data_IF_562778840732
#
_entry.id   IF_562778840732
#
_cell.length_a   1.000
_cell.length_b   1.000
_cell.length_c   1.000
_cell.angle_alpha   90.00
_cell.angle_beta   90.00
_cell.angle_gamma   90.00
#
_symmetry.space_group_name_H-M   'P 1'
#
loop_
_entity.id
_entity.type
_entity.pdbx_description
1 polymer ?
#
# COMPACT_ATOMS: atom_id res chain seq x y z
N UNK A 1 -19.57 -1.73 1.11
CA UNK A 1 -18.32 -3.23 1.18
C UNK A 1 -17.71 -3.11 2.13
N UNK A 2 -16.92 -1.92 1.88
CA UNK A 2 -15.12 -1.83 2.89
C UNK A 2 -15.49 -1.39 4.19
N UNK A 3 -16.57 -1.02 4.76
CA UNK A 3 -17.17 -0.96 6.08
C UNK A 3 -17.41 -2.21 6.85
N UNK A 4 -17.79 -3.02 6.23
CA UNK A 4 -18.20 -4.31 6.76
C UNK A 4 -16.47 -5.43 6.65
N UNK A 5 -15.78 -4.83 5.57
CA UNK A 5 -14.44 -5.79 5.35
C UNK A 5 -13.64 -5.15 7.09
N UNK A 6 -13.56 -3.92 6.83
CA UNK A 6 -13.01 -3.42 7.80
C UNK A 6 -13.67 -4.13 9.30
N UNK A 7 -14.61 -3.85 9.71
CA UNK A 7 -15.09 -4.24 10.62
C UNK A 7 -14.90 -6.06 11.05
N UNK A 8 -15.04 -7.16 9.83
CA UNK A 8 -14.30 -8.07 10.07
C UNK A 8 -13.58 -8.61 10.13
N UNK A 9 -12.31 -7.83 9.48
CA UNK A 9 -11.04 -7.90 9.63
C UNK A 9 -10.35 -6.98 10.10
N UNK A 10 -10.33 -6.77 11.57
CA UNK A 10 -9.66 -5.53 12.79
C UNK A 10 -8.25 -5.30 12.07
N UNK A 11 -7.96 -4.02 11.69
CA UNK A 11 -6.75 -3.27 11.88
C UNK A 11 -5.52 -4.06 12.84
N UNK A 12 -4.35 -4.14 12.39
CA UNK A 12 -3.40 -4.70 12.95
C UNK A 12 -2.63 -5.58 11.80
N UNK A 13 -1.94 -6.81 12.74
CA UNK A 13 -1.00 -7.54 11.64
C UNK A 13 -1.92 -8.10 10.67
N UNK A 14 -2.84 -8.63 10.20
CA UNK A 14 -3.24 -8.60 9.29
C UNK A 14 -3.00 -8.06 8.06
N UNK A 15 -2.84 -6.69 7.87
CA UNK A 15 -2.32 -6.28 7.12
C UNK A 15 -1.59 -6.40 6.33
N UNK A 16 -0.37 -6.50 7.17
CA UNK A 16 1.03 -7.18 7.22
C UNK A 16 1.19 -8.37 6.35
N UNK A 17 0.52 -9.22 6.96
CA UNK A 17 0.33 -10.48 6.62
C UNK A 17 -0.19 -10.69 5.15
N UNK A 18 -1.50 -9.72 4.97
CA UNK A 18 -1.42 -10.12 3.79
C UNK A 18 -1.14 -9.28 2.23
N UNK A 19 -0.21 -8.34 2.80
CA UNK A 19 0.56 -7.69 2.06
C UNK A 19 1.73 -7.91 1.35
N UNK A 20 2.08 -9.63 2.58
CA UNK A 20 3.01 -10.37 2.34
C UNK A 20 2.54 -11.29 1.49
N UNK A 21 1.48 -11.87 1.94
CA UNK A 21 1.03 -13.37 0.96
C UNK A 21 0.69 -12.65 -0.66
N UNK A 22 0.63 -11.28 -1.00
CA UNK A 22 0.04 -10.90 -2.14
C UNK A 22 1.68 -10.56 -2.79
N UNK A 23 2.95 -10.42 -1.91
CA UNK A 23 3.89 -10.14 -2.43
C UNK A 23 4.33 -11.66 -2.82
N UNK A 24 4.16 -12.92 -1.83
CA UNK A 24 4.55 -14.19 -1.99
C UNK A 24 3.99 -14.72 -3.20
N UNK A 25 2.47 -14.77 -3.11
CA UNK A 25 1.86 -15.15 -4.62
C UNK A 25 1.99 -14.40 -6.03
N UNK A 26 2.79 -13.66 -5.90
CA UNK A 26 3.08 -12.61 -7.15
C UNK A 26 4.86 -13.36 -7.14
N UNK A 27 5.65 -13.84 -6.91
CA UNK A 27 6.51 -14.58 -7.02
C UNK A 27 7.53 -13.69 -6.62
N UNK A 28 6.92 -12.73 -5.40
CA UNK A 28 8.50 -11.61 -4.91
C UNK A 28 9.10 -12.73 -3.88
N UNK A 29 10.69 -12.72 -3.98
CA UNK A 29 12.08 -13.33 -3.14
C UNK A 29 12.04 -12.03 -1.85
N UNK A 30 11.79 -10.81 -2.10
CA UNK A 30 12.09 -9.61 -1.13
C UNK A 30 11.00 -9.19 -1.01
N UNK A 31 10.78 -8.77 0.21
CA UNK A 31 9.62 -7.58 0.86
C UNK A 31 10.04 -6.34 1.92
N UNK A 32 9.83 -5.30 2.03
CA UNK A 32 10.26 -4.53 2.57
C UNK A 32 8.93 -3.60 3.29
N UNK A 33 9.00 -3.60 4.57
CA UNK A 33 7.61 -2.59 5.16
C UNK A 33 8.30 -1.47 5.94
N UNK A 34 8.28 -0.25 5.19
CA UNK A 34 8.63 1.19 5.99
C UNK A 34 7.59 2.04 6.78
N UNK A 35 7.77 3.02 7.68
CA UNK A 35 7.27 3.24 7.92
C UNK A 35 7.41 4.62 8.04
N UNK A 36 6.97 5.23 7.29
CA UNK A 36 7.14 6.70 6.54
C UNK A 36 6.61 7.67 7.00
N UNK A 37 7.39 8.39 8.12
CA UNK A 37 6.59 9.51 9.34
C UNK A 37 6.57 10.93 8.47
N UNK A 38 7.41 10.60 7.52
CA UNK A 38 7.64 12.41 6.58
C UNK A 38 6.36 12.98 6.28
N UNK A 39 5.36 14.48 6.90
CA UNK A 39 4.71 14.64 6.02
C UNK A 39 5.33 15.88 4.54
N UNK A 40 4.71 15.57 3.73
CA UNK A 40 5.40 16.08 2.33
C UNK A 40 4.71 17.42 2.38
N UNK A 41 5.39 18.86 1.60
CA UNK A 41 5.20 19.82 1.53
C UNK A 41 3.73 20.08 0.69
N UNK A 42 2.80 20.37 1.16
CA UNK A 42 1.39 20.62 0.64
C UNK A 42 1.56 21.93 0.25
N UNK A 43 2.12 23.04 0.53
CA UNK A 43 1.77 24.45 0.40
C UNK A 43 3.10 25.16 -0.12
N UNK A 44 2.83 25.01 -1.70
CA UNK A 44 3.80 25.24 -2.18
C UNK A 44 2.59 26.22 -3.38
N UNK A 45 2.47 27.63 -3.31
CA UNK A 45 1.72 27.65 -4.49
C UNK A 45 1.92 27.60 -5.61
N UNK A 46 2.83 27.79 -6.51
CA UNK A 46 3.21 27.43 -7.64
C UNK A 46 3.08 26.35 -8.25
N UNK A 47 2.97 25.00 -7.20
CA UNK A 47 2.99 23.41 -7.50
C UNK A 47 1.50 23.06 -7.10
N UNK A 48 0.48 23.10 -7.81
CA UNK A 48 -0.17 22.23 -7.51
C UNK A 48 -0.46 20.73 -7.92
N UNK A 49 -1.32 19.79 -7.07
CA UNK A 49 -1.22 18.50 -7.31
C UNK A 49 -2.22 18.39 -8.57
N UNK A 50 -1.90 16.80 -8.99
CA UNK A 50 -2.67 16.49 -9.79
C UNK A 50 -4.48 16.48 -9.13
N UNK A 51 -4.74 16.55 -8.08
CA UNK A 51 -6.18 17.26 -7.43
C UNK A 51 -6.10 17.21 -6.81
N UNK A 52 -6.74 18.48 -6.03
CA UNK A 52 -6.31 19.31 -4.64
C UNK A 52 -6.68 18.42 -3.29
N UNK A 53 -7.63 17.13 -3.62
CA UNK A 53 -7.97 16.26 -2.69
C UNK A 53 -6.76 15.10 -2.59
N UNK A 54 -6.02 15.51 -2.87
CA UNK A 54 -4.57 14.16 -2.91
C UNK A 54 -4.12 15.08 -2.11
N UNK A 55 -3.76 16.10 -1.47
CA UNK A 55 -3.28 16.63 -0.72
C UNK A 55 -3.17 15.89 0.81
N UNK A 56 -4.29 15.71 1.41
CA UNK A 56 -4.31 15.19 2.30
C UNK A 56 -3.92 13.67 2.51
N UNK A 57 -3.33 12.84 1.82
CA UNK A 57 -3.02 11.59 1.27
C UNK A 57 -1.61 11.86 1.14
N UNK A 58 -0.84 12.99 1.52
CA UNK A 58 1.11 13.77 1.75
C UNK A 58 1.44 13.39 3.02
N UNK A 59 0.41 12.48 3.78
CA UNK A 59 0.90 13.02 5.34
C UNK A 59 2.00 11.12 5.71
N UNK A 60 2.35 10.86 7.03
CA UNK A 60 2.65 9.83 7.13
C UNK A 60 2.22 8.42 6.52
N UNK A 61 2.81 7.16 6.07
CA UNK A 61 2.31 6.48 5.48
C UNK A 61 2.97 4.86 5.64
N UNK A 62 2.67 3.81 5.59
CA UNK A 62 3.11 2.59 5.34
C UNK A 62 3.37 2.57 3.92
N UNK A 63 4.87 2.39 3.63
CA UNK A 63 5.26 1.48 2.30
C UNK A 63 5.87 0.19 2.31
N UNK A 64 4.72 -0.55 1.43
CA UNK A 64 5.35 -1.62 1.30
C UNK A 64 5.71 -2.70 0.17
N UNK A 65 6.96 -2.82 -0.19
CA UNK A 65 7.50 -2.25 -1.51
C UNK A 65 7.96 -4.40 -1.17
N UNK A 66 8.24 -4.88 -2.73
CA UNK A 66 8.41 -6.32 -3.23
C UNK A 66 8.67 -6.06 -4.60
N UNK A 67 9.60 -7.15 -4.86
CA UNK A 67 10.53 -7.18 -6.08
C UNK A 67 9.39 -7.96 -7.43
N UNK A 68 8.62 -8.10 -6.98
CA UNK A 68 7.85 -8.47 -8.30
C UNK A 68 6.73 -7.35 -8.98
N UNK A 69 6.80 -7.32 -10.23
CA UNK A 69 5.79 -6.54 -11.17
C UNK A 69 4.39 -7.13 -10.97
N UNK A 70 3.64 -5.98 -11.16
CA UNK A 70 2.34 -6.33 -11.59
C UNK A 70 1.97 -6.13 -12.98
N UNK A 71 1.28 -6.74 -13.89
CA UNK A 71 1.05 -7.14 -14.95
C UNK A 71 -0.52 -5.56 -15.44
N UNK A 72 0.06 -5.68 -16.71
CA UNK A 72 -1.87 -4.60 -17.21
C UNK A 72 -3.11 -5.24 -16.87
N UNK A 73 -2.91 -6.47 -16.42
CA UNK A 73 -4.20 -7.32 -16.35
C UNK A 73 -4.57 -7.00 -15.02
N UNK A 74 -3.10 -7.13 -14.13
CA UNK A 74 -3.06 -6.77 -12.71
C UNK A 74 -3.56 -5.66 -11.92
N UNK A 75 -3.28 -4.76 -13.03
CA UNK A 75 -3.91 -2.82 -12.64
C UNK A 75 -5.35 -2.97 -13.11
N UNK A 76 -6.01 -3.23 -14.38
CA UNK A 76 -7.51 -3.51 -14.68
C UNK A 76 -7.98 -3.97 -13.73
N UNK A 77 -7.26 -5.25 -12.86
CA UNK A 77 -8.30 -5.53 -12.49
C UNK A 77 -8.08 -5.61 -10.91
N UNK A 78 -7.49 -4.16 -10.26
CA UNK A 78 -7.36 -3.51 -8.90
C UNK A 78 -8.06 -2.19 -9.82
N UNK A 79 -7.97 -2.10 -10.34
CA UNK A 79 -9.31 -0.91 -10.87
C UNK A 79 -10.73 -0.91 -11.34
N UNK A 80 -11.26 -2.24 -11.70
CA UNK A 80 -12.37 -2.76 -11.51
C UNK A 80 -12.65 -2.97 -10.14
N UNK A 81 -11.79 -3.76 -9.29
CA UNK A 81 -12.04 -4.10 -7.62
C UNK A 81 -12.47 -2.97 -6.68
N UNK A 82 -12.11 -1.88 -7.00
CA UNK A 82 -12.26 -0.89 -6.85
C UNK A 82 -13.59 0.04 -7.15
N UNK A 83 -13.73 -0.20 -7.91
CA UNK A 83 -15.38 -0.08 -8.92
C UNK A 83 -16.29 -0.56 -8.33
N UNK A 84 -15.95 -1.93 -8.09
CA UNK A 84 -16.96 -2.86 -7.87
C UNK A 84 -16.94 -2.90 -5.92
N UNK A 85 -16.14 -2.36 -5.24
CA UNK A 85 -16.26 -1.99 -3.51
C UNK A 85 -16.94 -1.12 -3.57
N UNK A 86 -17.69 -0.43 -4.15
CA UNK A 86 -18.47 0.79 -3.79
C UNK A 86 -19.26 0.54 -2.64
N UNK A 87 -19.10 1.85 -1.75
CA UNK A 87 -19.64 1.81 -0.55
C UNK A 87 -20.87 1.25 -0.20
N UNK A 88 -21.61 1.51 -1.03
CA UNK A 88 -23.15 1.10 -0.90
C UNK A 88 -23.75 -0.28 -1.79
N UNK A 89 -22.91 -0.98 -2.70
CA UNK A 89 -23.31 -1.94 -3.30
C UNK A 89 -22.34 -3.51 -2.44
N UNK A 90 -23.77 -3.73 -2.36
CA UNK A 90 -23.23 -5.19 -1.14
C UNK A 90 -23.62 -6.43 -1.90
N UNK A 91 -23.25 -6.51 -3.23
CA UNK A 91 -23.59 -8.12 -4.49
C UNK A 91 -22.17 -8.54 -4.57
N UNK A 92 -21.11 -8.61 -3.97
CA UNK A 92 -20.03 -9.27 -4.09
C UNK A 92 -19.59 -10.01 -3.28
N UNK A 93 -20.20 -10.88 -2.51
CA UNK A 93 -19.64 -11.36 -1.64
C UNK A 93 -19.24 -13.21 -1.72
N UNK A 94 -18.13 -13.83 -2.97
CA UNK A 94 -18.17 -14.85 -2.86
C UNK A 94 -17.41 -15.50 -4.08
N UNK A 95 -17.14 -14.68 -4.93
CA UNK A 95 -15.84 -15.12 -6.47
C UNK A 95 -14.79 -14.71 -6.77
N UNK A 96 -14.24 -14.31 -5.98
CA UNK A 96 -13.03 -13.84 -5.98
C UNK A 96 -11.80 -14.37 -4.89
N UNK A 97 -10.85 -14.87 -5.74
CA UNK A 97 -9.87 -16.02 -4.97
C UNK A 97 -9.27 -15.13 -3.60
N UNK A 98 -8.45 -16.18 -2.93
CA UNK A 98 -8.17 -15.86 -1.37
C UNK A 98 -7.55 -14.11 -1.29
N UNK A 99 -6.59 -14.05 -2.16
CA UNK A 99 -5.69 -12.87 -2.28
C UNK A 99 -6.18 -11.67 -2.38
N UNK A 100 -7.55 -11.36 -2.77
CA UNK A 100 -8.62 -10.45 -2.96
C UNK A 100 -9.61 -9.03 -1.28
N UNK A 101 -8.88 -10.40 -0.54
CA UNK A 101 -9.71 -9.74 0.58
C UNK A 101 -8.51 -8.38 1.31
N UNK A 102 -7.30 -8.40 1.07
CA UNK A 102 -6.28 -7.43 0.97
C UNK A 102 -6.24 -6.36 0.75
N UNK A 103 -7.19 -5.96 -0.42
CA UNK A 103 -7.19 -4.49 -0.89
C UNK A 103 -8.39 -3.95 0.38
N UNK A 104 -9.17 -4.75 0.23
CA UNK A 104 -9.68 -4.20 1.89
C UNK A 104 -9.37 -3.73 2.96
N UNK A 105 -8.99 -4.89 3.45
CA UNK A 105 -7.97 -4.99 4.89
C UNK A 105 -6.95 -3.57 5.09
N UNK A 106 -6.19 -3.11 3.82
CA UNK A 106 -5.19 -2.39 4.24
C UNK A 106 -7.14 -0.60 4.35
N UNK A 107 -7.83 -0.78 3.92
CA UNK A 107 -8.62 0.34 3.75
C UNK A 107 -9.07 0.40 5.91
N UNK A 108 -8.56 -0.31 6.54
CA UNK A 108 -8.63 -0.39 7.75
C UNK A 108 -7.21 0.99 8.25
N UNK A 109 -6.54 1.13 7.53
CA UNK A 109 -5.43 2.22 7.95
C UNK A 109 -5.62 3.47 7.02
N UNK A 110 -5.63 3.35 6.17
CA UNK A 110 -6.33 4.47 4.69
C UNK A 110 -7.44 4.59 3.83
N UNK A 111 -7.86 5.69 3.42
CA UNK A 111 -9.04 5.79 2.38
C UNK A 111 -9.06 6.14 1.41
N UNK A 112 -7.07 6.20 0.60
CA UNK A 112 -6.83 5.96 -0.81
C UNK A 112 -5.16 5.58 -0.75
N UNK A 113 -5.08 3.98 -0.75
CA UNK A 113 -3.72 3.67 -1.02
C UNK A 113 -3.62 4.02 -2.18
N UNK A 114 -1.99 3.81 -2.79
CA UNK A 114 -1.35 4.24 -3.91
C UNK A 114 -0.96 3.12 -4.26
N UNK A 115 -0.57 2.40 -5.64
CA UNK A 115 0.60 1.71 -5.69
C UNK A 115 1.17 2.23 -6.95
N UNK A 116 2.60 1.72 -7.12
CA UNK A 116 3.07 2.11 -8.41
C UNK A 116 3.97 0.73 -8.46
N UNK A 117 4.47 0.57 -9.83
CA UNK A 117 4.70 -0.93 -10.74
C UNK A 117 5.30 -0.64 -12.13
N UNK A 118 6.63 -0.78 -12.41
CA UNK A 118 6.97 -0.58 -13.58
C UNK A 118 6.79 1.09 -14.18
N UNK A 119 6.12 1.42 -14.79
CA UNK A 119 5.94 2.96 -15.13
C UNK A 119 4.88 3.60 -14.57
N UNK A 120 3.98 2.68 -13.53
CA UNK A 120 2.28 2.73 -13.43
C UNK A 120 2.16 3.05 -12.35
N UNK A 121 1.23 4.20 -12.16
CA UNK A 121 0.65 4.86 -10.47
C UNK A 121 -0.38 4.35 -10.82
N UNK A 122 -0.91 3.86 -9.87
CA UNK A 122 -2.28 3.73 -9.53
C UNK A 122 -3.38 4.49 -8.41
N UNK A 123 -3.86 5.16 -8.06
CA UNK A 123 -4.61 5.91 -7.10
C UNK A 123 -5.90 5.77 -6.81
N UNK A 124 -5.98 4.82 -5.76
CA UNK A 124 -7.49 4.55 -5.27
C UNK A 124 -8.30 5.61 -4.40
N UNK A 125 -9.03 5.82 -5.15
CA UNK A 125 -10.24 6.57 -4.46
C UNK A 125 -11.79 5.86 -4.35
N UNK A 126 -11.92 5.20 -3.60
CA UNK A 126 -13.60 4.30 -3.04
C UNK A 126 -14.54 5.58 -3.07
N UNK A 127 -14.07 6.32 -2.11
CA UNK A 127 -15.33 7.32 -1.97
C UNK A 127 -15.32 8.10 -3.06
N UNK A 128 -15.20 8.03 -4.10
CA UNK A 128 -15.35 8.94 -5.87
C UNK A 128 -15.25 10.56 -5.36
N UNK A 129 -14.37 10.84 -4.51
CA UNK A 129 -14.68 12.26 -4.50
C UNK A 129 -13.59 13.32 -5.40
N UNK A 130 -12.48 12.66 -6.08
CA UNK A 130 -11.89 13.46 -7.02
C UNK A 130 -11.91 12.62 -8.50
N UNK A 131 -11.87 11.31 -8.46
CA UNK A 131 -12.36 10.43 -9.60
C UNK A 131 -12.70 9.12 -9.57
N UNK A 132 -13.57 8.79 -10.54
CA UNK A 132 -13.96 7.61 -11.32
C UNK A 132 -13.22 6.29 -10.40
N UNK A 133 -13.02 6.34 -9.29
CA UNK A 133 -12.38 4.89 -8.43
C UNK A 133 -11.04 4.96 -8.57
N UNK A 134 -10.58 4.99 -9.93
CA UNK A 134 -8.68 4.53 -9.31
C UNK A 134 -7.95 4.23 -10.69
N UNK A 135 -7.54 6.03 -10.91
CA UNK A 135 -7.03 6.50 -12.15
C UNK A 135 -5.31 5.82 -12.47
N UNK A 136 -5.32 5.89 -13.66
CA UNK A 136 -3.84 5.00 -13.58
C UNK A 136 -3.26 6.41 -14.68
N UNK A 137 -1.88 6.46 -14.16
CA UNK A 137 -0.95 7.66 -14.83
C UNK A 137 0.06 7.20 -15.25
N UNK A 138 0.84 7.25 -16.45
CA UNK A 138 2.01 6.74 -16.65
C UNK A 138 3.32 7.90 -16.03
N UNK A 139 3.85 7.86 -14.93
CA UNK A 139 4.30 8.73 -14.30
C UNK A 139 5.71 8.92 -15.00
N UNK A 140 6.30 7.79 -15.47
CA UNK A 140 7.57 8.27 -16.19
C UNK A 140 7.23 9.05 -17.40
N UNK A 141 6.27 8.57 -18.45
CA UNK A 141 5.88 9.13 -19.64
C UNK A 141 5.20 11.08 -19.25
N UNK A 142 5.26 11.11 -17.78
CA UNK A 142 4.71 12.53 -17.25
C UNK A 142 5.75 12.87 -16.38
N UNK A 143 7.10 12.44 -16.64
CA UNK A 143 7.83 12.54 -15.31
C UNK A 143 8.64 14.22 -15.59
N UNK A 144 8.35 14.87 -16.64
CA UNK A 144 8.49 16.34 -16.54
C UNK A 144 7.01 17.36 -15.65
N UNK A 145 6.35 16.71 -15.63
CA UNK A 145 4.73 17.35 -15.07
C UNK A 145 4.84 17.29 -13.50
N UNK A 146 5.31 18.87 -13.21
CA UNK A 146 5.42 18.87 -11.60
C UNK A 146 4.13 18.20 -11.11
N UNK A 147 2.99 18.20 -11.12
CA UNK A 147 1.95 17.83 -10.55
C UNK A 147 1.97 16.13 -10.09
N UNK A 148 2.71 15.73 -11.00
CA UNK A 148 2.92 14.08 -10.92
C UNK A 148 4.32 13.75 -10.15
N UNK A 149 4.96 14.85 -10.38
CA UNK A 149 6.47 14.79 -9.74
C UNK A 149 6.57 14.95 -8.32
N UNK A 150 5.43 16.02 -8.08
CA UNK A 150 4.35 16.14 -6.36
C UNK A 150 4.24 14.97 -5.73
N UNK A 151 3.40 14.36 -6.52
CA UNK A 151 2.87 13.17 -6.16
C UNK A 151 3.54 12.06 -5.80
N UNK A 152 4.70 11.95 -6.79
CA UNK A 152 5.94 10.94 -6.61
C UNK A 152 6.93 11.09 -5.37
N UNK A 153 6.95 12.17 -5.43
CA UNK A 153 7.56 12.21 -3.87
C UNK A 153 7.63 11.86 -2.58
N UNK A 154 6.57 11.08 -2.75
CA UNK A 154 5.48 10.66 -1.43
C UNK A 154 5.89 9.42 -1.43
N UNK A 155 6.95 8.91 -2.35
CA UNK A 155 7.87 7.37 -2.83
C UNK A 155 8.81 7.38 -2.40
N UNK A 156 9.61 8.70 -2.05
CA UNK A 156 10.99 8.67 -2.15
C UNK A 156 11.90 8.07 -1.40
N UNK A 157 11.24 7.41 0.19
CA UNK A 157 11.92 6.61 1.07
C UNK A 157 12.68 5.39 0.33
N UNK A 158 11.50 5.10 -1.18
CA UNK A 158 11.73 3.67 -1.48
C UNK A 158 12.52 4.19 -2.86
N UNK A 159 12.05 4.99 -3.39
CA UNK A 159 11.99 4.59 -4.82
C UNK A 159 12.75 6.57 -5.25
N UNK A 160 14.01 6.26 -5.53
CA UNK A 160 15.04 7.76 -5.69
C UNK A 160 14.85 8.35 -7.43
N UNK A 161 14.12 7.58 -8.14
CA UNK A 161 14.26 8.07 -9.41
C UNK A 161 13.14 8.02 -10.14
N UNK A 162 12.13 8.65 -10.50
CA UNK A 162 11.17 9.25 -10.80
C UNK A 162 11.02 9.05 -12.71
N UNK A 163 11.88 9.45 -13.23
CA UNK A 163 11.92 9.49 -14.64
C UNK A 163 12.73 7.71 -15.23
N UNK A 164 11.75 6.78 -14.20
CA UNK A 164 11.97 5.48 -14.70
C UNK A 164 11.87 4.74 -14.17
N UNK A 165 11.19 3.64 -14.72
CA UNK A 165 10.63 2.33 -14.47
C UNK A 165 10.91 1.71 -13.03
N UNK A 166 10.11 0.98 -12.56
CA UNK A 166 10.08 0.81 -11.05
C UNK A 166 10.65 -0.82 -11.44
N UNK A 167 11.51 -1.20 -10.85
CA UNK A 167 11.57 -3.09 -10.89
C UNK A 167 11.17 -3.69 -9.70
N UNK A 168 9.55 -3.48 -9.47
CA UNK A 168 9.11 -3.99 -8.18
C UNK A 168 7.24 -3.22 -8.46
N UNK A 169 7.23 -3.75 -7.21
CA UNK A 169 5.86 -2.83 -6.88
C UNK A 169 6.03 -2.34 -5.44
N UNK A 170 5.72 -1.08 -5.54
CA UNK A 170 5.46 -0.11 -4.06
C UNK A 170 3.86 0.31 -3.60
N UNK A 171 3.26 -0.30 -2.62
CA UNK A 171 2.07 0.31 -2.10
C UNK A 171 1.82 1.24 -1.23
N UNK A 172 1.70 1.85 -1.38
CA UNK A 172 1.71 3.78 -0.27
C UNK A 172 0.50 3.40 0.35
N UNK A 173 0.75 3.09 1.71
CA UNK A 173 -0.53 3.14 2.32
C UNK A 173 -0.69 4.61 3.37
N UNK A 174 -1.26 5.71 3.01
CA UNK A 174 -1.18 7.09 3.58
C UNK A 174 -1.92 6.88 4.97
N UNK A 175 -1.63 7.17 6.21
CA UNK A 175 -2.30 7.10 7.78
C UNK A 175 -3.89 7.90 7.53
N UNK A 176 -4.90 7.36 8.13
CA UNK A 176 -5.79 8.26 8.49
C UNK A 176 -5.92 9.20 9.42
N UNK A 177 -5.77 10.01 8.89
CA UNK A 177 -5.90 11.33 9.89
C UNK A 177 -7.27 11.75 10.20
N UNK A 178 -6.94 12.38 11.59
CA UNK A 178 -8.33 12.54 12.60
C UNK A 178 -9.52 13.82 11.59
N UNK A 179 -8.98 14.17 10.54
CA UNK A 179 -9.26 15.64 9.52
C UNK A 179 -10.48 14.42 8.79
N UNK A 180 -9.66 13.32 8.14
CA UNK A 180 -10.52 12.32 7.36
C UNK A 180 -11.48 11.43 7.91
N UNK A 181 -10.99 11.09 8.92
CA UNK A 181 -12.51 10.48 9.88
C UNK A 181 -13.90 11.29 9.78
N UNK A 182 -13.62 12.20 9.82
CA UNK A 182 -15.24 12.99 9.62
C UNK A 182 -15.81 12.57 8.14
N UNK A 183 -14.48 12.44 7.40
CA UNK A 183 -15.37 11.99 5.86
C UNK A 183 -15.67 10.54 5.77
N UNK A 184 -14.60 10.07 6.33
CA UNK A 184 -14.81 8.75 5.69
C UNK A 184 -15.81 7.76 6.10
N UNK A 185 -15.92 7.50 5.03
CA UNK A 185 -16.87 6.62 4.86
C UNK A 185 -17.00 4.86 5.25
N UNK A 186 -15.60 4.73 5.19
CA UNK A 186 -15.00 3.74 5.48
C UNK A 186 -14.62 2.95 6.90
N UNK A 187 -14.10 3.74 7.92
CA UNK A 187 -13.62 3.80 9.21
C UNK A 187 -14.18 5.04 10.06
N UNK A 188 -14.32 5.10 10.96
CA UNK A 188 -14.99 6.21 12.14
C UNK A 188 -13.39 5.96 12.96
N UNK A 189 -12.15 5.98 12.74
CA UNK A 189 -10.82 5.99 13.66
C UNK A 189 -9.77 6.12 12.79
N UNK A 190 -9.07 7.35 13.63
CA UNK A 190 -7.84 7.63 13.16
C UNK A 190 -6.79 6.22 13.43
N UNK A 191 -5.77 6.42 12.53
CA UNK A 191 -4.73 5.73 12.24
C UNK A 191 -3.53 6.26 12.20
N UNK A 192 -2.57 6.44 13.53
CA UNK A 192 -1.40 7.02 14.32
C UNK A 192 -0.02 6.39 13.54
N UNK A 193 1.16 7.14 13.46
CA UNK A 193 2.51 6.19 13.47
C UNK A 193 2.90 5.59 14.04
N UNK A 194 2.12 6.08 15.44
CA UNK A 194 2.66 5.14 16.82
C UNK A 194 2.11 3.75 16.76
N UNK A 195 0.92 3.76 16.58
CA UNK A 195 0.24 2.93 16.36
C UNK A 195 0.43 1.59 15.39
N UNK A 196 0.79 1.61 14.52
CA UNK A 196 1.41 1.42 13.36
C UNK A 196 3.38 0.64 13.23
N UNK A 197 3.30 1.20 14.61
CA UNK A 197 4.84 1.00 14.57
C UNK A 197 4.69 -0.35 15.55
N UNK A 198 3.77 -0.04 16.56
CA UNK A 198 3.53 -0.87 17.77
C UNK A 198 3.09 -2.23 17.01
N UNK A 199 2.23 -2.73 15.61
CA UNK A 199 2.06 -3.53 14.87
C UNK A 199 2.93 -3.74 14.56
N UNK A 200 4.21 -3.17 13.89
CA UNK A 200 5.50 -3.56 13.10
C UNK A 200 6.05 -4.08 13.80
N UNK A 201 6.24 -3.22 15.29
CA UNK A 201 7.34 -4.41 16.39
C UNK A 201 6.69 -5.86 16.37
N UNK A 202 5.05 -5.89 17.14
CA UNK A 202 4.85 -7.35 17.37
C UNK A 202 4.88 -8.01 16.19
N UNK A 203 4.92 -7.43 14.92
CA UNK A 203 4.63 -8.43 13.57
C UNK A 203 6.29 -9.29 13.19
N UNK A 204 6.98 -8.08 13.42
CA UNK A 204 8.78 -8.46 13.48
C UNK A 204 8.64 -9.59 14.60
N UNK A 205 8.31 -9.37 15.71
CA UNK A 205 8.69 -10.14 16.78
C UNK A 205 8.17 -11.73 16.38
N UNK A 206 7.06 -11.65 16.20
CA UNK A 206 6.24 -13.04 15.82
C UNK A 206 6.27 -13.72 14.45
N UNK A 207 6.96 -12.84 13.62
CA UNK A 207 7.31 -13.52 12.11
C UNK A 207 8.75 -14.12 11.85
N UNK A 208 9.91 -13.09 13.10
CA UNK A 208 11.12 -13.64 12.83
C UNK A 208 11.46 -14.46 13.66
N UNK A 209 10.50 -15.53 14.08
CA UNK A 209 10.46 -17.30 14.72
C UNK A 209 10.86 -18.07 13.69
N UNK A 210 9.71 -18.29 12.56
CA UNK A 210 9.38 -19.35 11.82
C UNK A 210 8.89 -18.62 10.62
N UNK A 211 8.77 -17.31 10.54
CA UNK A 211 7.67 -16.72 9.37
C UNK A 211 7.96 -17.42 7.98
N UNK A 212 9.26 -17.10 7.56
CA UNK A 212 9.90 -17.01 6.19
C UNK A 212 9.68 -18.78 5.93
N UNK A 213 9.81 -19.77 6.72
CA UNK A 213 9.45 -21.07 6.36
C UNK A 213 8.37 -21.41 6.18
N UNK A 214 6.96 -20.79 6.17
CA UNK A 214 6.06 -20.58 5.39
C UNK A 214 5.49 -19.87 4.43
N UNK A 215 6.70 -19.26 3.61
CA UNK A 215 6.69 -18.53 2.54
C UNK A 215 7.08 -18.96 1.33
N UNK A 216 6.18 -19.40 0.67
CA UNK A 216 7.02 -20.09 -0.95
C UNK A 216 7.80 -19.40 -1.46
N UNK A 217 7.78 -18.50 -1.69
CA UNK A 217 9.08 -17.57 -2.63
C UNK A 217 9.78 -16.67 -1.98
N UNK A 218 9.16 -15.94 -0.87
CA UNK A 218 9.88 -14.94 -0.25
C UNK A 218 10.98 -15.63 0.87
N UNK A 219 12.18 -15.14 0.75
CA UNK A 219 13.55 -14.97 1.16
C UNK A 219 13.71 -14.09 2.76
N UNK A 220 13.80 -12.80 1.70
CA UNK A 220 13.61 -11.78 2.60
C UNK A 220 13.21 -10.73 3.33
N UNK A 221 13.02 -10.06 4.27
CA UNK A 221 12.05 -9.27 4.89
C UNK A 221 12.15 -8.21 5.68
N UNK A 222 12.44 -7.02 4.97
CA UNK A 222 13.00 -5.35 6.20
C UNK A 222 11.70 -5.14 6.55
N UNK A 223 11.97 -5.03 7.95
CA UNK A 223 10.94 -3.81 8.28
C UNK A 223 11.48 -2.64 8.74
N UNK A 224 11.26 -1.69 8.86
CA UNK A 224 11.84 -0.04 8.77
C UNK A 224 10.84 0.72 9.55
N UNK A 225 11.48 1.85 10.18
CA UNK A 225 10.85 3.32 10.56
C UNK A 225 12.77 4.13 10.73
N UNK A 226 11.69 5.26 11.08
CA UNK A 226 12.71 6.17 11.61
C UNK A 226 13.34 5.66 12.63
N UNK A 227 13.32 4.77 13.77
CA UNK A 227 14.00 4.36 14.97
C UNK A 227 13.55 3.02 14.92
N UNK A 228 13.71 1.79 14.35
CA UNK A 228 13.47 0.52 13.98
C UNK A 228 14.04 0.42 12.40
N UNK A 229 14.63 -0.61 12.75
CA UNK A 229 15.38 -1.80 11.36
C UNK A 229 15.16 -3.11 11.70
N UNK A 230 14.55 -4.31 11.48
CA UNK A 230 14.73 -5.22 11.69
C UNK A 230 14.62 -6.04 10.30
N UNK A 231 15.95 -7.05 9.91
CA UNK A 231 15.85 -7.65 8.43
C UNK A 231 15.51 -9.30 9.24
N UNK A 232 14.58 -10.36 8.53
CA UNK A 232 14.57 -11.44 8.82
C UNK A 232 15.18 -11.58 7.34
N UNK A 233 15.68 -13.17 7.19
CA UNK A 233 15.85 -13.60 6.31
C UNK A 233 16.41 -14.77 6.43
N UNK A 234 16.44 -15.96 5.23
CA UNK A 234 16.73 -17.47 5.25
C UNK A 234 18.07 -17.37 4.83
N UNK A 235 18.95 -18.40 5.74
CA UNK A 235 20.05 -18.51 5.84
C UNK A 235 20.78 -19.53 4.79
N UNK A 236 19.39 -20.62 4.11
CA UNK A 236 19.78 -21.57 3.19
C UNK A 236 18.59 -22.37 2.58
N UNK A 237 18.16 -21.27 1.73
CA UNK A 237 16.98 -21.00 0.99
C UNK A 237 16.60 -22.48 -0.04
N UNK A 238 17.79 -23.27 -0.48
CA UNK A 238 17.65 -23.91 -1.32
C UNK A 238 17.97 -25.60 -0.88
N UNK A 239 18.52 -25.38 0.21
CA UNK A 239 18.22 -26.62 1.00
C UNK A 239 16.87 -26.85 2.07
N UNK A 240 16.06 -25.92 1.91
CA UNK A 240 14.77 -25.69 3.20
C UNK A 240 14.00 -26.30 1.87
N UNK A 241 13.86 -24.84 0.77
CA UNK A 241 12.58 -25.54 -0.24
C UNK A 241 13.55 -26.56 -1.68
N UNK A 242 12.42 -27.96 -1.27
CA UNK A 242 12.98 -28.56 -2.69
C UNK A 242 12.67 -28.20 -4.13
#
# INVERSE_FOLDING_TARGET
ALKNICRDYPAGGTVLRELLQNADDAGATEVRFILDERTYPVKDPDQEFINPSLEQYQSPALLAYNNAIFTDTDFENLSRLSNSLKLHDGSTTGKFGRGFNSVGVQYNWTDSPSIVSRNQLLILDPHYAWSLGGPVYDFVKYSGNIKIQKHMSAFQTVMKHFDRELDGTIIRIPLRTQAQVAKSEISDWETTASEVLDVLRSFASEFGKNGLLFMRNIERLEIGSADMSVEIKLTDAEAIRP
#
